data_IF_918810683911
#
_entry.id   IF_918810683911
#
_cell.length_a   1.000
_cell.length_b   1.000
_cell.length_c   1.000
_cell.angle_alpha   90.00
_cell.angle_beta   90.00
_cell.angle_gamma   90.00
#
_symmetry.space_group_name_H-M   'P 1'
#
loop_
_entity.id
_entity.type
_entity.pdbx_description
1 polymer ?
#
# COMPACT_ATOMS: atom_id res chain seq x y z
N UNK A 1 3.46 6.60 -6.14
CA UNK A 1 2.24 5.94 -7.90
C UNK A 1 1.13 5.71 -8.08
N UNK A 2 0.85 4.41 -8.05
CA UNK A 2 0.31 3.35 -8.22
C UNK A 2 -0.46 3.92 -6.67
N UNK A 3 -0.41 3.78 -5.59
CA UNK A 3 -1.41 4.64 -4.29
C UNK A 3 -2.32 5.54 -5.00
N UNK A 4 -1.42 6.92 -5.11
CA UNK A 4 -2.51 7.78 -5.57
C UNK A 4 -3.70 7.49 -6.61
N UNK A 5 -3.39 6.71 -7.50
CA UNK A 5 -5.01 6.32 -8.63
C UNK A 5 -5.79 5.60 -8.02
N UNK A 6 -5.36 4.60 -6.65
CA UNK A 6 -6.64 4.39 -5.76
C UNK A 6 -6.96 5.80 -4.94
N UNK A 7 -6.70 6.69 -4.55
CA UNK A 7 -6.89 7.75 -4.23
C UNK A 7 -8.13 8.70 -4.55
N UNK A 8 -8.34 8.83 -5.82
CA UNK A 8 -8.72 9.51 -6.78
C UNK A 8 -10.20 9.24 -6.70
N UNK A 9 -10.17 7.54 -6.61
CA UNK A 9 -11.93 7.26 -6.50
C UNK A 9 -12.41 7.39 -5.30
N UNK A 10 -11.54 6.76 -4.06
CA UNK A 10 -11.99 6.48 -2.98
C UNK A 10 -11.97 8.22 -2.27
N UNK A 11 -11.50 9.38 -3.11
CA UNK A 11 -12.12 10.78 -2.37
C UNK A 11 -13.03 11.31 -3.36
N UNK A 12 -13.29 11.25 -4.54
CA UNK A 12 -14.78 11.85 -5.05
C UNK A 12 -16.08 10.62 -5.21
N UNK A 13 -15.36 9.62 -5.47
CA UNK A 13 -16.97 8.46 -5.37
C UNK A 13 -17.55 7.81 -3.89
N UNK A 14 -16.41 7.96 -3.21
CA UNK A 14 -16.69 6.72 -1.83
C UNK A 14 -16.52 5.67 -2.17
N UNK A 15 -15.91 5.22 -3.32
CA UNK A 15 -15.60 3.65 -3.76
C UNK A 15 -14.14 3.55 -3.67
N UNK A 16 -13.62 3.04 -2.48
CA UNK A 16 -12.46 2.76 -2.76
C UNK A 16 -11.75 1.32 -3.51
N UNK A 17 -10.93 1.57 -4.38
CA UNK A 17 -10.14 0.59 -5.29
C UNK A 17 -9.17 -0.02 -4.85
N UNK A 18 -9.09 -0.09 -3.55
CA UNK A 18 -7.91 -0.42 -2.77
C UNK A 18 -8.23 -1.21 -1.07
N UNK A 19 -7.72 -1.79 -0.53
CA UNK A 19 -8.05 -1.78 1.27
C UNK A 19 -7.32 -0.98 1.55
N UNK A 20 -6.15 -0.36 1.29
CA UNK A 20 -5.13 0.45 1.36
C UNK A 20 -6.37 2.09 1.75
N UNK A 21 -7.02 2.32 0.37
CA UNK A 21 -7.66 3.48 -0.19
C UNK A 21 -9.14 3.85 0.82
N UNK A 22 -9.44 2.63 1.56
CA UNK A 22 -10.74 2.40 2.53
C UNK A 22 -10.30 3.71 3.53
N UNK A 23 -9.70 3.76 4.30
CA UNK A 23 -9.28 4.82 5.63
C UNK A 23 -9.30 6.59 4.60
N UNK A 24 -8.60 6.62 3.64
CA UNK A 24 -9.27 7.60 3.06
C UNK A 24 -10.11 8.28 2.31
N UNK A 25 -11.18 7.28 1.73
CA UNK A 25 -12.50 7.52 1.97
C UNK A 25 -13.28 7.85 2.66
N UNK A 26 -13.03 6.93 4.07
CA UNK A 26 -13.83 7.30 5.23
C UNK A 26 -13.79 8.75 5.72
N UNK A 27 -12.57 9.06 5.31
CA UNK A 27 -11.84 10.89 5.79
C UNK A 27 -12.29 11.47 5.09
N UNK A 28 -12.54 11.64 4.06
CA UNK A 28 -12.64 12.35 2.65
C UNK A 28 -14.12 12.36 2.46
N UNK A 29 -15.04 11.20 2.69
CA UNK A 29 -16.47 11.45 3.25
C UNK A 29 -17.08 13.28 3.20
N UNK A 30 -16.75 13.63 4.67
CA UNK A 30 -17.26 14.59 5.00
C UNK A 30 -16.75 15.81 4.33
N UNK A 31 -15.55 15.88 3.50
CA UNK A 31 -15.29 16.79 2.66
C UNK A 31 -16.10 16.88 1.75
N UNK A 32 -16.21 15.88 1.19
CA UNK A 32 -16.80 15.79 -0.27
C UNK A 32 -18.68 15.84 0.06
N UNK A 33 -18.80 15.58 1.19
CA UNK A 33 -20.21 16.36 1.84
C UNK A 33 -20.18 17.73 2.03
N UNK A 34 -19.26 18.25 2.21
CA UNK A 34 -19.14 19.87 2.65
C UNK A 34 -19.09 20.83 1.02
N UNK A 35 -18.67 20.02 -0.11
CA UNK A 35 -18.07 21.01 -1.25
C UNK A 35 -17.18 21.03 -1.44
N UNK A 36 -15.84 20.63 -1.05
CA UNK A 36 -14.67 21.28 -0.66
C UNK A 36 -13.46 19.61 -0.74
N UNK A 37 -13.90 19.08 -1.79
CA UNK A 37 -14.21 17.65 -2.41
C UNK A 37 -12.23 18.19 -2.83
N UNK A 38 -11.80 19.54 -3.60
CA UNK A 38 -10.95 19.85 -4.50
C UNK A 38 -9.65 20.11 -3.01
N UNK A 39 -10.26 20.35 -1.35
CA UNK A 39 -9.14 20.59 -0.66
C UNK A 39 -8.77 19.23 0.00
N UNK A 40 -10.00 18.06 0.06
CA UNK A 40 -9.35 16.78 -0.07
C UNK A 40 -8.55 16.12 -0.62
N UNK A 41 -8.43 16.28 -1.96
CA UNK A 41 -7.46 15.69 -2.91
C UNK A 41 -6.08 16.56 -3.11
N UNK A 42 -6.44 17.83 -2.71
CA UNK A 42 -4.52 18.56 -2.54
C UNK A 42 -3.93 18.16 -1.16
N UNK A 43 -4.85 17.35 -0.26
CA UNK A 43 -3.80 17.50 1.23
C UNK A 43 -3.63 15.94 0.72
N UNK A 44 -4.42 15.07 0.37
CA UNK A 44 -4.00 13.27 -0.16
C UNK A 44 -2.94 13.69 -1.06
N UNK A 45 -2.78 14.36 -1.94
CA UNK A 45 -1.35 14.34 -2.88
C UNK A 45 -0.80 15.10 -2.42
N UNK A 46 -0.52 16.31 -1.65
CA UNK A 46 0.52 16.60 -0.96
C UNK A 46 1.11 15.45 0.59
N UNK A 47 0.23 15.24 1.15
CA UNK A 47 1.15 14.60 2.14
C UNK A 47 1.50 12.63 1.43
N UNK A 48 0.84 12.39 0.08
CA UNK A 48 1.46 11.27 -0.36
C UNK A 48 2.50 12.04 -1.47
N UNK A 49 2.89 13.12 -2.00
CA UNK A 49 3.99 13.19 -2.32
C UNK A 49 5.22 13.41 -1.12
N UNK A 50 4.72 14.49 -0.27
CA UNK A 50 5.93 14.28 0.88
C UNK A 50 5.98 12.74 0.94
N UNK A 51 5.49 12.01 1.38
CA UNK A 51 5.64 10.64 1.91
C UNK A 51 6.58 9.57 1.37
N UNK A 52 6.42 9.83 0.24
CA UNK A 52 7.14 9.27 -1.18
C UNK A 52 8.48 10.25 -1.38
N UNK A 53 8.70 11.18 -1.56
CA UNK A 53 10.06 11.97 -1.21
C UNK A 53 10.44 11.34 -0.24
N UNK A 54 10.30 11.36 1.10
CA UNK A 54 11.13 11.20 2.46
C UNK A 54 11.41 9.70 2.48
N UNK A 55 10.31 8.55 1.85
CA UNK A 55 10.80 7.41 1.64
C UNK A 55 12.11 7.28 0.67
N UNK A 56 12.03 7.92 -0.72
CA UNK A 56 13.41 8.30 -1.56
C UNK A 56 14.38 8.56 -0.68
N UNK A 57 14.20 9.31 -0.25
CA UNK A 57 15.59 9.90 0.53
C UNK A 57 16.04 9.30 1.69
N UNK A 58 15.06 8.81 2.45
CA UNK A 58 15.29 7.42 3.31
C UNK A 58 15.88 6.44 2.53
N UNK A 59 15.37 6.19 1.41
CA UNK A 59 15.89 4.72 1.17
C UNK A 59 17.43 4.89 0.75
N UNK A 60 18.12 6.23 -0.33
CA UNK A 60 18.80 6.49 -0.87
C UNK A 60 19.74 6.80 0.45
N UNK A 61 19.39 7.49 1.36
CA UNK A 61 20.16 7.33 2.95
C UNK A 61 20.80 5.78 3.53
N UNK A 62 19.81 5.14 3.95
CA UNK A 62 19.55 3.68 4.20
C UNK A 62 20.36 2.75 3.37
N UNK A 63 20.53 2.76 2.10
CA UNK A 63 20.70 1.82 0.92
C UNK A 63 22.33 1.53 1.53
N UNK A 64 23.41 2.27 1.83
CA UNK A 64 24.44 1.82 1.96
C UNK A 64 24.46 0.98 3.15
N UNK A 65 23.73 1.65 4.53
CA UNK A 65 24.48 0.75 5.54
C UNK A 65 24.05 -0.33 5.72
N UNK A 66 22.07 -0.73 5.19
CA UNK A 66 21.49 -1.89 4.45
C UNK A 66 22.49 -2.85 3.87
N UNK A 67 22.99 -2.11 3.22
CA UNK A 67 23.85 -3.49 2.05
C UNK A 67 25.32 -3.44 2.78
N UNK A 68 25.55 -2.96 4.16
CA UNK A 68 26.76 -3.56 4.56
C UNK A 68 26.32 -4.54 5.80
N UNK A 69 25.06 -4.73 5.77
CA UNK A 69 24.17 -5.44 7.02
C UNK A 69 24.34 -6.38 6.24
N UNK A 70 23.58 -6.48 4.98
CA UNK A 70 22.75 -7.64 4.31
C UNK A 70 24.43 -8.27 3.92
N UNK A 71 25.43 -8.16 3.74
CA UNK A 71 26.80 -8.78 3.41
C UNK A 71 27.40 -9.95 4.26
N UNK A 72 26.97 -9.55 5.62
CA UNK A 72 26.50 -10.38 6.82
C UNK A 72 25.63 -11.26 6.90
N UNK A 73 24.76 -11.44 5.91
CA UNK A 73 23.81 -12.37 6.02
C UNK A 73 24.05 -13.77 5.26
N UNK A 74 23.84 -14.79 6.09
CA UNK A 74 24.41 -15.91 5.41
C UNK A 74 23.29 -16.95 4.99
N UNK A 75 23.27 -18.12 4.87
CA UNK A 75 21.90 -19.24 4.27
C UNK A 75 20.81 -19.05 5.18
N UNK A 76 21.16 -19.11 6.72
CA UNK A 76 20.16 -18.63 7.84
C UNK A 76 19.60 -17.65 8.13
N UNK A 77 20.44 -16.54 7.86
CA UNK A 77 19.52 -15.14 7.71
C UNK A 77 18.80 -14.79 6.87
N UNK A 78 19.03 -15.35 5.18
CA UNK A 78 17.94 -15.23 4.80
C UNK A 78 17.05 -16.25 4.27
N UNK A 79 16.60 -17.30 4.96
CA UNK A 79 15.47 -18.21 4.96
C UNK A 79 14.87 -17.83 6.65
N UNK A 80 15.34 -17.17 7.53
CA UNK A 80 14.40 -16.74 8.76
C UNK A 80 14.31 -15.55 8.10
N UNK A 81 14.60 -14.75 7.27
CA UNK A 81 14.10 -12.97 6.42
C UNK A 81 12.55 -13.98 5.68
N UNK A 82 13.13 -14.93 4.77
CA UNK A 82 11.82 -15.72 3.95
C UNK A 82 10.65 -16.19 4.85
N UNK A 83 11.10 -16.82 5.63
CA UNK A 83 10.19 -16.92 6.84
C UNK A 83 9.82 -16.24 7.19
N UNK A 84 9.80 -15.00 8.06
CA UNK A 84 9.38 -13.93 8.38
C UNK A 84 8.71 -13.36 7.56
N UNK A 85 8.72 -13.22 6.31
CA UNK A 85 8.08 -12.63 5.37
C UNK A 85 6.86 -12.92 5.14
N UNK A 86 6.86 -14.72 4.70
CA UNK A 86 5.63 -15.29 4.75
C UNK A 86 4.68 -15.36 5.74
N UNK A 87 5.42 -15.26 7.18
CA UNK A 87 4.39 -15.23 8.11
C UNK A 87 3.74 -13.83 8.58
N UNK A 88 4.27 -12.60 8.44
CA UNK A 88 3.97 -12.08 8.19
C UNK A 88 2.86 -11.20 7.22
N UNK A 89 3.50 -11.93 6.01
CA UNK A 89 1.96 -11.80 5.03
C UNK A 89 0.34 -12.60 5.17
N UNK A 90 0.86 -13.76 5.97
CA UNK A 90 -0.60 -13.98 6.54
C UNK A 90 -0.92 -13.53 7.64
N UNK A 91 -0.33 -12.89 8.70
CA UNK A 91 -1.01 -12.28 9.79
C UNK A 91 -1.16 -10.80 9.54
N UNK A 92 -1.05 -10.19 8.74
CA UNK A 92 -1.37 -9.24 7.46
C UNK A 92 -3.11 -9.16 7.13
N UNK A 93 -3.08 -10.26 7.08
CA UNK A 93 -4.36 -9.86 5.99
C UNK A 93 -5.33 -10.59 7.08
N UNK A 94 -5.81 -9.61 7.87
CA UNK A 94 -6.71 -9.22 9.08
C UNK A 94 -8.18 -10.24 8.40
N UNK A 95 -8.47 -11.27 9.05
CA UNK A 95 -9.70 -11.62 9.30
C UNK A 95 -9.85 -13.28 8.42
N UNK A 96 -8.81 -12.76 7.44
CA UNK A 96 -9.26 -13.84 6.30
C UNK A 96 -8.08 -14.40 5.97
N UNK A 97 -7.32 -15.55 6.92
CA UNK A 97 -5.97 -15.91 6.97
C UNK A 97 -5.60 -17.23 6.08
N UNK A 98 -6.68 -17.53 5.61
CA UNK A 98 -6.71 -19.04 4.80
C UNK A 98 -6.75 -18.66 3.80
N UNK A 99 -7.43 -18.01 3.10
CA UNK A 99 -7.38 -17.32 1.86
C UNK A 99 -5.76 -16.96 1.67
N UNK A 100 -5.53 -15.75 2.08
CA UNK A 100 -3.84 -15.41 2.54
C UNK A 100 -3.12 -16.84 1.74
N UNK A 101 -3.14 -17.33 3.16
CA UNK A 101 -2.49 -18.64 3.02
C UNK A 101 -2.49 -19.64 1.52
N UNK A 102 -3.46 -19.82 1.49
CA UNK A 102 -3.97 -20.39 -0.36
C UNK A 102 -3.26 -20.04 -1.05
N UNK A 103 -3.50 -18.35 -1.44
CA UNK A 103 -2.93 -17.86 -2.37
C UNK A 103 -1.58 -17.85 -2.13
N UNK A 104 -0.78 -17.34 -1.11
CA UNK A 104 0.59 -17.44 -0.98
C UNK A 104 1.45 -19.07 -1.28
N UNK A 105 0.71 -20.14 -0.85
CA UNK A 105 0.86 -21.30 -1.19
C UNK A 105 1.08 -21.71 -2.58
N UNK A 106 0.26 -21.27 -3.13
CA UNK A 106 -0.60 -21.07 -4.70
C UNK A 106 0.59 -20.80 -5.53
N UNK A 107 0.96 -19.19 -4.82
CA UNK A 107 2.23 -18.54 -5.56
C UNK A 107 3.50 -19.45 -5.53
N UNK A 108 3.62 -19.69 -4.10
CA UNK A 108 5.18 -20.48 -3.97
C UNK A 108 5.02 -21.63 -4.94
N UNK A 109 3.65 -22.58 -5.03
CA UNK A 109 4.00 -23.74 -5.82
C UNK A 109 4.32 -23.08 -7.57
N UNK A 110 3.86 -21.93 -8.24
CA UNK A 110 4.17 -21.37 -9.10
C UNK A 110 5.44 -20.82 -9.40
N UNK A 111 6.01 -20.30 -8.56
CA UNK A 111 7.61 -20.24 -8.33
C UNK A 111 8.43 -21.18 -8.28
N UNK A 112 7.89 -22.73 -7.80
CA UNK A 112 8.83 -23.80 -8.31
C UNK A 112 9.20 -24.66 -9.09
N UNK A 113 8.06 -23.86 -10.37
CA UNK A 113 7.72 -24.85 -11.73
C UNK A 113 9.28 -24.04 -12.49
N UNK A 114 9.65 -24.87 -13.22
CA UNK A 114 10.79 -24.73 -14.05
C UNK A 114 11.86 -25.76 -13.62
N UNK A 115 13.68 -25.02 -14.32
CA UNK A 115 14.50 -25.69 -13.62
C UNK A 115 14.75 -25.04 -12.69
N UNK A 116 15.71 -26.10 -11.71
CA UNK A 116 16.04 -25.65 -10.50
C UNK A 116 17.70 -25.38 -10.85
N UNK A 117 17.73 -24.24 -10.36
CA UNK A 117 19.25 -23.62 -10.71
C UNK A 117 20.11 -24.92 -9.91
N UNK A 118 20.16 -25.24 -8.50
CA UNK A 118 20.99 -25.23 -7.65
C UNK A 118 21.53 -26.73 -8.28
N UNK A 119 20.75 -28.09 -8.57
CA UNK A 119 20.89 -29.21 -8.76
C UNK A 119 20.39 -29.29 -10.86
N UNK A 120 20.02 -28.39 -11.50
CA UNK A 120 19.59 -28.48 -13.25
C UNK A 120 18.44 -29.21 -13.12
N UNK A 121 17.70 -29.69 -11.98
CA UNK A 121 16.73 -31.02 -12.45
C UNK A 121 15.41 -29.72 -13.03
N UNK A 122 14.72 -30.53 -13.42
CA UNK A 122 12.89 -29.69 -14.14
C UNK A 122 12.19 -30.13 -13.10
N UNK A 123 11.90 -29.18 -12.55
CA UNK A 123 10.66 -29.21 -11.60
C UNK A 123 9.02 -29.06 -12.13
N UNK A 124 8.31 -29.86 -12.04
CA UNK A 124 6.74 -29.48 -12.81
C UNK A 124 6.88 -29.07 -14.20
N UNK A 125 7.65 -29.39 -15.43
CA UNK A 125 7.65 -28.74 -16.74
C UNK A 125 7.40 -29.64 -17.79
N UNK A 126 7.09 -30.69 -16.72
CA UNK A 126 5.68 -31.82 -17.62
C UNK A 126 6.36 -32.23 -19.15
N UNK A 127 7.21 -32.09 -19.32
CA UNK A 127 7.68 -32.53 -21.01
C UNK A 127 7.69 -31.19 -21.70
N UNK A 128 7.11 -29.75 -21.50
CA UNK A 128 6.77 -29.07 -22.28
C UNK A 128 7.96 -27.78 -22.00
N UNK A 129 8.52 -27.54 -23.36
CA UNK A 129 9.96 -26.71 -22.89
C UNK A 129 9.70 -25.16 -23.15
N UNK A 130 8.79 -24.68 -23.10
CA UNK A 130 7.93 -23.50 -22.75
C UNK A 130 7.89 -23.39 -20.87
N UNK A 131 7.90 -24.45 -20.49
CA UNK A 131 7.92 -24.35 -18.59
C UNK A 131 9.42 -24.17 -17.99
N UNK A 132 9.99 -24.76 -19.01
CA UNK A 132 11.90 -24.87 -18.51
C UNK A 132 12.11 -23.37 -18.02
N UNK A 133 11.42 -22.43 -18.44
CA UNK A 133 11.94 -21.21 -17.92
C UNK A 133 11.14 -20.76 -16.66
N UNK A 134 10.26 -21.51 -16.44
CA UNK A 134 9.49 -20.95 -15.58
C UNK A 134 8.16 -20.55 -15.60
N UNK A 135 7.05 -20.04 -14.87
CA UNK A 135 6.17 -18.95 -14.81
C UNK A 135 6.39 -17.79 -14.50
N UNK A 136 6.32 -16.54 -15.67
CA UNK A 136 6.86 -15.06 -15.38
C UNK A 136 5.61 -14.74 -14.36
N UNK A 137 5.71 -14.99 -12.80
CA UNK A 137 4.80 -14.60 -12.14
C UNK A 137 4.20 -13.37 -12.12
N UNK A 138 4.87 -12.50 -12.37
CA UNK A 138 4.78 -10.93 -12.37
C UNK A 138 3.87 -10.61 -13.97
N UNK A 139 3.84 -10.90 -14.53
CA UNK A 139 2.93 -11.07 -15.52
C UNK A 139 1.51 -11.69 -15.36
N UNK A 140 1.77 -13.03 -14.58
CA UNK A 140 0.66 -13.90 -14.31
C UNK A 140 -0.17 -12.90 -13.12
N UNK A 141 0.43 -12.11 -12.22
CA UNK A 141 -0.28 -11.37 -11.53
C UNK A 141 -1.00 -10.51 -11.99
N UNK A 142 -0.27 -9.36 -12.82
CA UNK A 142 -0.72 -8.31 -13.39
C UNK A 142 -2.10 -8.51 -14.06
N UNK A 143 -1.86 -10.17 -14.86
CA UNK A 143 -3.67 -10.40 -15.75
C UNK A 143 -4.50 -11.02 -14.76
N UNK A 144 -4.04 -11.80 -14.11
CA UNK A 144 -5.15 -11.92 -12.56
C UNK A 144 -5.81 -11.06 -12.39
N UNK A 145 -4.92 -10.13 -11.72
CA UNK A 145 -5.63 -8.36 -11.40
C UNK A 145 -6.42 -7.74 -12.41
N UNK A 146 -5.81 -7.32 -13.76
CA UNK A 146 -6.65 -7.36 -14.57
C UNK A 146 -8.02 -7.85 -14.87
N UNK A 147 -8.09 -9.40 -15.05
CA UNK A 147 -9.25 -9.67 -15.19
C UNK A 147 -10.45 -10.14 -14.13
N UNK A 148 -9.33 -10.01 -12.73
CA UNK A 148 -10.42 -9.39 -11.36
C UNK A 148 -11.45 -7.92 -11.71
N UNK A 149 -10.45 -7.00 -11.81
CA UNK A 149 -11.52 -5.60 -12.17
C UNK A 149 -12.31 -5.80 -13.56
N UNK A 150 -12.08 -6.48 -14.09
CA UNK A 150 -13.02 -6.49 -15.41
C UNK A 150 -14.08 -7.11 -14.89
N UNK A 151 -14.26 -8.15 -14.27
CA UNK A 151 -14.98 -8.88 -13.72
C UNK A 151 -15.97 -7.82 -12.64
N UNK A 152 -15.48 -7.45 -11.92
CA UNK A 152 -15.98 -6.17 -10.88
C UNK A 152 -16.22 -4.99 -11.58
N UNK A 153 -16.04 -4.74 -12.54
CA UNK A 153 -16.32 -3.56 -13.32
C UNK A 153 -18.36 -3.52 -14.07
N UNK A 154 -17.98 -5.42 -14.56
CA UNK A 154 -18.82 -5.67 -15.40
C UNK A 154 -20.21 -6.17 -14.45
N UNK A 155 -19.71 -6.52 -12.62
CA UNK A 155 -21.03 -6.52 -12.04
C UNK A 155 -21.78 -5.95 -10.92
N UNK A 156 -20.84 -4.05 -11.39
CA UNK A 156 -20.65 -2.76 -10.52
C UNK A 156 -21.93 -2.31 -11.23
N UNK A 157 -22.93 -2.63 -10.43
CA UNK A 157 -24.07 -1.46 -10.54
C UNK A 157 -24.15 -0.04 -10.92
N UNK A 158 -24.63 0.60 -11.93
CA UNK A 158 -24.04 1.84 -12.25
C UNK A 158 -25.11 2.90 -11.62
N UNK A 159 -24.32 2.77 -10.77
CA UNK A 159 -25.32 3.96 -9.25
C UNK A 159 -25.06 5.78 -9.75
N UNK A 160 -25.76 6.29 -9.88
CA UNK A 160 -25.89 7.46 -10.40
C UNK A 160 -24.90 8.37 -9.57
N UNK A 161 -23.73 8.40 -9.65
CA UNK A 161 -23.21 9.32 -8.65
C UNK A 161 -23.06 10.92 -8.50
N UNK A 162 -23.70 11.45 -7.12
CA UNK A 162 -23.55 12.61 -6.99
C UNK A 162 -22.72 13.41 -7.32
N UNK A 163 -22.79 14.55 -9.10
CA UNK A 163 -22.20 15.33 -9.33
C UNK A 163 -21.20 16.13 -8.34
N UNK A 164 -20.00 15.73 -8.07
CA UNK A 164 -19.16 16.54 -7.24
C UNK A 164 -18.86 17.83 -7.66
N UNK A 165 -19.27 18.75 -6.55
CA UNK A 165 -19.22 19.64 -6.81
C UNK A 165 -18.08 20.44 -6.83
N UNK A 166 -17.33 20.94 -7.69
CA UNK A 166 -15.75 20.90 -7.57
C UNK A 166 -15.50 22.59 -6.92
N UNK A 167 -16.04 22.58 -5.98
CA UNK A 167 -15.02 23.83 -4.76
C UNK A 167 -13.75 23.72 -4.44
N UNK A 168 -13.54 25.20 -4.80
CA UNK A 168 -12.23 25.06 -3.51
C UNK A 168 -10.87 25.65 -4.74
N UNK A 169 -9.69 26.19 -4.25
CA UNK A 169 -8.31 26.35 -4.36
C UNK A 169 -7.52 25.15 -4.04
N UNK A 170 -6.94 24.64 -5.83
CA UNK A 170 -6.06 23.52 -5.67
C UNK A 170 -5.08 23.46 -4.97
N UNK A 171 -4.78 25.07 -4.94
CA UNK A 171 -2.93 25.34 -4.21
C UNK A 171 -3.34 24.88 -2.52
N UNK A 172 -4.46 25.33 -1.81
CA UNK A 172 -5.00 25.29 -0.51
C UNK A 172 -4.46 24.54 0.73
N UNK A 173 -4.33 22.85 -0.02
CA UNK A 173 -4.14 22.07 0.47
C UNK A 173 -2.57 21.77 0.63
N UNK A 174 -2.24 22.11 -0.20
CA UNK A 174 -0.30 22.17 -0.15
C UNK A 174 0.21 22.83 0.94
N UNK A 175 -0.14 23.93 1.26
CA UNK A 175 0.28 24.66 2.27
C UNK A 175 -0.61 24.29 3.81
N UNK A 176 -1.84 23.76 3.83
CA UNK A 176 -2.19 23.08 4.71
C UNK A 176 -1.35 21.40 5.25
N UNK A 177 -1.27 21.22 4.42
CA UNK A 177 -0.26 20.02 5.14
C UNK A 177 0.85 20.24 5.68
N UNK A 178 1.72 21.37 5.36
CA UNK A 178 2.70 21.97 6.59
C UNK A 178 2.27 22.16 7.62
N UNK A 179 0.98 23.08 7.95
CA UNK A 179 0.48 23.07 9.52
C UNK A 179 0.71 22.01 10.33
N UNK A 180 0.92 20.52 9.63
CA UNK A 180 0.92 19.34 10.44
C UNK A 180 2.09 18.57 10.03
N UNK A 181 3.32 19.53 10.19
CA UNK A 181 4.42 18.98 10.20
C UNK A 181 4.90 17.28 10.86
N UNK A 182 4.28 17.89 12.40
CA UNK A 182 4.11 16.66 13.15
C UNK A 182 4.00 15.25 12.85
N UNK A 183 2.67 15.54 12.24
CA UNK A 183 1.77 14.11 11.83
C UNK A 183 2.00 13.71 10.58
N UNK A 184 2.66 14.56 9.55
CA UNK A 184 3.33 13.94 8.07
C UNK A 184 4.65 13.84 8.43
N UNK A 185 5.48 14.23 9.22
CA UNK A 185 6.87 13.50 9.35
C UNK A 185 7.11 12.15 10.21
N UNK A 186 6.07 11.89 11.34
CA UNK A 186 5.75 11.02 12.13
C UNK A 186 5.18 10.03 11.55
N UNK A 187 4.51 10.16 10.77
CA UNK A 187 3.43 9.20 9.47
C UNK A 187 4.47 8.29 8.67
N UNK A 188 5.18 9.30 7.77
CA UNK A 188 5.82 8.80 7.07
C UNK A 188 7.00 7.98 7.70
N UNK A 189 7.95 8.60 8.59
CA UNK A 189 8.55 8.05 9.67
C UNK A 189 8.34 6.35 10.15
N UNK A 190 7.07 6.27 10.27
CA UNK A 190 5.90 5.04 11.16
C UNK A 190 6.05 3.94 9.51
N UNK A 191 5.50 4.86 8.43
CA UNK A 191 5.84 3.95 7.23
C UNK A 191 6.74 3.53 6.35
N UNK A 192 7.71 4.40 6.38
CA UNK A 192 9.49 4.00 6.11
C UNK A 192 9.92 2.62 7.05
N UNK A 193 9.33 2.67 8.35
CA UNK A 193 10.30 1.54 9.26
C UNK A 193 9.23 0.55 8.82
N UNK A 194 7.97 0.83 8.94
CA UNK A 194 7.06 -0.82 8.89
C UNK A 194 7.62 -0.99 7.42
N UNK A 195 7.60 -0.59 6.07
CA UNK A 195 8.11 -1.08 4.75
C UNK A 195 9.65 -1.22 5.30
N UNK A 196 10.50 -1.08 5.88
CA UNK A 196 11.83 -2.00 5.73
C UNK A 196 11.27 -3.28 6.57
N UNK A 197 10.37 -3.39 7.71
CA UNK A 197 9.89 -4.85 7.68
C UNK A 197 9.16 -5.64 6.96
N UNK A 198 10.00 -6.70 6.77
CA UNK A 198 9.83 -7.86 5.35
C UNK A 198 8.46 -8.42 6.15
N UNK A 199 7.19 -8.17 5.32
CA UNK A 199 6.02 -8.56 5.36
C UNK A 199 4.74 -8.13 6.32
N UNK A 200 4.79 -6.75 6.50
CA UNK A 200 4.66 -5.76 7.25
C UNK A 200 3.92 -4.86 6.07
N UNK A 201 2.27 -5.47 5.71
CA UNK A 201 1.45 -4.44 4.58
C UNK A 201 1.60 -3.52 4.64
N UNK A 202 0.88 -2.73 3.71
CA UNK A 202 0.86 -1.41 3.83
C UNK A 202 -0.42 -0.92 4.11
N UNK A 203 -1.77 -2.02 4.36
CA UNK A 203 -2.47 -2.18 4.52
C UNK A 203 -2.37 -1.90 6.65
N UNK A 204 -2.06 -2.70 6.90
CA UNK A 204 -1.33 -2.85 8.45
C UNK A 204 -0.53 -1.81 9.25
N UNK A 205 0.29 -1.72 7.98
CA UNK A 205 0.92 -0.35 8.82
C UNK A 205 -0.05 1.12 8.86
N UNK A 206 -0.68 1.35 7.60
CA UNK A 206 -1.62 2.35 8.10
C UNK A 206 -2.69 2.05 8.69
N UNK A 207 -3.17 1.28 9.32
CA UNK A 207 -4.18 1.00 10.23
C UNK A 207 -3.53 0.93 11.88
N UNK A 208 -2.56 0.88 12.13
CA UNK A 208 -1.82 0.81 13.12
C UNK A 208 -1.03 2.78 13.08
N UNK A 209 -0.72 3.11 12.02
CA UNK A 209 -0.46 4.13 12.78
C UNK A 209 -1.80 5.35 12.38
N UNK A 210 -3.07 5.31 11.95
CA UNK A 210 -4.44 5.46 12.46
C UNK A 210 -4.04 5.87 13.43
N UNK A 211 -4.83 4.41 13.97
CA UNK A 211 -4.48 4.24 15.64
C UNK A 211 -3.93 5.07 16.47
N UNK A 212 -2.84 4.93 16.34
CA UNK A 212 -1.80 5.53 16.97
C UNK A 212 -1.61 7.27 16.98
N UNK A 213 -1.84 8.11 15.42
CA UNK A 213 -2.14 9.09 15.28
C UNK A 213 -3.43 9.69 16.13
N UNK A 214 -4.33 9.19 15.32
CA UNK A 214 -5.82 9.48 16.67
C UNK A 214 -5.31 9.82 18.38
N UNK A 215 -4.63 8.60 18.55
CA UNK A 215 -4.76 8.70 20.23
C UNK A 215 -3.65 10.11 20.65
N UNK A 216 -2.51 9.99 19.54
CA UNK A 216 -1.71 11.46 20.12
C UNK A 216 -1.98 12.93 19.35
N UNK A 217 -2.99 12.57 18.17
CA UNK A 217 -3.32 13.73 17.92
C UNK A 217 -4.55 14.87 18.99
N UNK A 218 -3.88 16.31 19.38
CA UNK A 218 -4.70 16.52 19.92
C UNK A 218 -6.48 17.16 19.46
N UNK A 219 -6.62 16.32 18.06
CA UNK A 219 -7.73 16.89 16.98
C UNK A 219 -8.43 15.57 17.47
N UNK A 220 -7.89 14.45 17.80
CA UNK A 220 -8.34 12.69 17.93
C UNK A 220 -9.62 12.75 17.71
N UNK A 221 -10.80 13.66 17.89
CA UNK A 221 -12.03 13.32 18.02
C UNK A 221 -12.69 13.77 16.97
N UNK A 222 -12.14 14.45 16.09
CA UNK A 222 -12.28 14.81 14.20
C UNK A 222 -11.75 13.89 13.49
N UNK A 223 -11.34 12.89 14.22
CA UNK A 223 -11.07 11.88 13.16
C UNK A 223 -12.35 11.24 12.68
N UNK A 224 -12.64 10.84 10.97
CA UNK A 224 -13.48 10.70 10.40
C UNK A 224 -15.04 11.30 10.80
N UNK A 225 -14.79 12.63 11.05
CA UNK A 225 -15.71 13.78 10.83
C UNK A 225 -14.87 14.71 10.24
N UNK A 226 -13.80 15.17 9.42
CA UNK A 226 -13.81 16.13 8.62
C UNK A 226 -12.00 16.39 8.90
N UNK A 227 -11.37 15.66 9.56
CA UNK A 227 -10.06 16.19 10.17
C UNK A 227 -9.02 16.02 9.18
N UNK A 228 -8.27 17.31 8.68
CA UNK A 228 -7.43 17.09 7.79
C UNK A 228 -5.84 16.31 8.13
N UNK A 229 -5.66 15.99 9.11
CA UNK A 229 -4.83 14.75 9.68
C UNK A 229 -5.56 13.31 8.84
N UNK A 230 -6.59 13.00 9.35
CA UNK A 230 -6.70 11.68 9.37
C UNK A 230 -6.44 11.68 7.72
N UNK A 231 -6.29 12.28 6.40
CA UNK A 231 -6.26 12.49 5.25
C UNK A 231 -4.75 11.89 4.98
N UNK A 232 -4.05 12.87 5.86
CA UNK A 232 -2.23 13.44 5.96
C UNK A 232 -2.02 12.02 6.53
N UNK A 233 -2.27 11.37 7.60
CA UNK A 233 -1.75 10.40 8.19
C UNK A 233 -1.59 8.64 7.51
N UNK A 234 -3.11 8.89 6.49
CA UNK A 234 -3.53 7.26 5.81
C UNK A 234 -2.82 7.81 4.51
N UNK A 235 -2.65 8.41 4.00
CA UNK A 235 -1.58 9.03 2.55
C UNK A 235 -0.24 9.10 2.56
N UNK A 236 0.43 9.77 3.86
CA UNK A 236 1.51 9.89 3.96
C UNK A 236 2.21 8.39 4.32
N UNK A 237 1.40 7.69 5.36
CA UNK A 237 2.09 6.32 5.69
C UNK A 237 1.89 5.34 4.28
N UNK A 238 0.87 5.48 3.65
CA UNK A 238 0.58 4.69 2.72
C UNK A 238 2.15 4.74 1.10
N UNK A 239 2.15 5.82 1.05
CA UNK A 239 3.25 6.15 -0.23
C UNK A 239 4.40 6.36 0.80
N UNK A 240 4.39 6.54 2.10
CA UNK A 240 6.25 6.06 2.83
C UNK A 240 6.54 4.54 3.01
N UNK A 241 5.71 3.85 2.83
CA UNK A 241 5.79 2.43 2.92
C UNK A 241 6.80 2.03 1.17
N UNK A 242 8.20 1.75 1.58
CA UNK A 242 8.93 1.54 0.09
C UNK A 242 8.57 0.47 -0.34
N UNK A 243 8.28 0.34 -1.26
CA UNK A 243 7.95 -1.34 -1.99
C UNK A 243 8.86 -2.39 -2.13
N UNK A 244 8.33 -3.26 -0.95
CA UNK A 244 9.85 -4.20 -0.62
C UNK A 244 9.53 -4.89 -2.07
N UNK A 245 10.24 -4.66 -3.11
CA UNK A 245 10.46 -5.33 -4.31
C UNK A 245 11.96 -6.13 -4.22
#
# INVERSE_FOLDING_TARGET
GSAYGSAIPAIMINTPGSPVAVLTALEAKPFVERGEARRAMSLAYSASFVGGVLAVLALMLLTLPLANVAKNFGSAEFAMLALAALVLVVVGHGGRRVEATAAMAFGLFLATIGIETAFSTQRYTFGLTSLLGGIPLVPLVIGLFAMSEALVQLTAKDVPRPIVQLGGKFFQGFAEVFKYKRTLFGSSIFGIICGIMPGVGEFLAQQVNYVWARKFSSDGHNFGKGAPEGIIVSEATNNSVPPAE
#
